data_IF_878989854413
#
_entry.id   IF_878989854413
#
_cell.length_a   1.000
_cell.length_b   1.000
_cell.length_c   1.000
_cell.angle_alpha   90.00
_cell.angle_beta   90.00
_cell.angle_gamma   90.00
#
_symmetry.space_group_name_H-M   'P 1'
#
loop_
_entity.id
_entity.type
_entity.pdbx_description
1 polymer ?
#
# COMPACT_ATOMS: atom_id res chain seq x y z
N UNK A 1 -19.36 -9.03 -23.04
CA UNK A 1 -17.83 -9.02 -23.96
C UNK A 1 -17.38 -8.03 -24.61
N UNK A 2 -16.27 -7.04 -23.40
CA UNK A 2 -16.18 -5.32 -23.54
C UNK A 2 -14.67 -5.34 -24.01
N UNK A 3 -14.24 -4.92 -25.60
CA UNK A 3 -13.49 -4.48 -25.83
C UNK A 3 -12.86 -3.32 -25.21
N UNK A 4 -11.61 -2.98 -23.96
CA UNK A 4 -10.85 -2.29 -23.83
C UNK A 4 -10.17 -1.47 -24.82
N UNK A 5 -10.72 -0.63 -25.24
CA UNK A 5 -10.25 0.49 -26.07
C UNK A 5 -8.61 1.12 -25.46
N UNK A 6 -7.72 0.92 -26.03
CA UNK A 6 -6.59 1.04 -25.57
C UNK A 6 -6.54 2.79 -25.53
N UNK A 7 -5.96 3.43 -24.06
CA UNK A 7 -5.83 4.71 -23.84
C UNK A 7 -4.74 5.03 -25.00
N UNK A 8 -4.98 5.84 -26.33
CA UNK A 8 -3.82 6.81 -26.63
C UNK A 8 -4.10 8.33 -25.49
N UNK A 9 -2.67 8.56 -25.89
CA UNK A 9 -2.52 9.39 -25.20
C UNK A 9 -2.76 11.01 -25.95
N UNK A 10 -3.82 11.67 -25.78
CA UNK A 10 -4.06 12.91 -26.65
C UNK A 10 -3.07 13.53 -26.51
N UNK A 11 -1.94 13.78 -27.84
CA UNK A 11 -1.37 14.80 -27.26
C UNK A 11 -2.35 16.00 -28.04
N UNK A 12 -2.42 16.99 -26.26
CA UNK A 12 -2.66 17.99 -26.61
C UNK A 12 -1.73 18.99 -27.75
N UNK A 13 -2.16 18.82 -29.30
CA UNK A 13 -1.83 20.02 -30.30
C UNK A 13 -2.14 20.61 -29.75
N UNK A 14 -1.35 22.13 -29.06
CA UNK A 14 -0.91 23.33 -28.91
C UNK A 14 -1.84 24.41 -30.01
N UNK A 15 -2.96 24.54 -30.40
CA UNK A 15 -3.72 24.96 -31.17
C UNK A 15 -2.74 26.55 -31.36
N UNK A 16 -2.19 27.01 -32.37
CA UNK A 16 -0.76 27.86 -32.57
C UNK A 16 -1.98 29.34 -32.44
N UNK A 17 -2.27 29.61 -31.92
CA UNK A 17 -2.96 31.04 -31.53
C UNK A 17 -1.95 31.89 -32.33
N UNK A 18 -1.75 32.13 -33.11
CA UNK A 18 -0.89 33.33 -33.61
C UNK A 18 -0.87 34.54 -33.10
N UNK A 19 -0.02 34.89 -32.21
CA UNK A 19 0.22 36.44 -32.02
C UNK A 19 1.36 36.69 -32.78
N UNK A 20 0.99 37.44 -33.53
CA UNK A 20 1.78 38.02 -34.37
C UNK A 20 3.03 39.02 -34.11
N UNK A 21 3.86 38.89 -32.79
CA UNK A 21 4.75 39.57 -32.84
C UNK A 21 5.71 38.92 -31.76
N UNK A 22 5.99 37.56 -31.88
CA UNK A 22 6.73 36.20 -30.87
C UNK A 22 8.11 36.37 -31.82
N UNK A 23 9.11 37.01 -31.19
CA UNK A 23 10.49 36.92 -31.91
C UNK A 23 11.12 35.71 -31.87
N UNK A 24 11.76 35.02 -33.09
CA UNK A 24 12.14 34.00 -33.04
C UNK A 24 12.84 33.39 -32.24
N UNK A 25 12.12 32.11 -31.94
CA UNK A 25 12.57 31.62 -30.26
C UNK A 25 14.25 30.93 -31.25
N UNK A 26 15.68 30.83 -30.36
CA UNK A 26 16.43 30.73 -31.20
C UNK A 26 16.53 29.18 -30.98
N UNK A 27 17.61 28.25 -31.95
CA UNK A 27 17.48 27.12 -32.25
C UNK A 27 17.89 26.39 -30.97
N UNK A 28 18.71 26.84 -29.76
CA UNK A 28 19.36 26.54 -28.39
C UNK A 28 18.08 26.30 -27.55
N UNK A 29 17.40 27.38 -27.41
CA UNK A 29 15.94 27.07 -26.66
C UNK A 29 15.39 25.99 -26.76
N UNK A 30 15.03 25.47 -27.80
CA UNK A 30 13.89 24.43 -28.34
C UNK A 30 15.06 23.22 -28.29
N UNK A 31 16.46 23.49 -28.29
CA UNK A 31 17.47 21.86 -28.03
C UNK A 31 17.18 22.07 -26.18
N UNK A 32 17.72 22.99 -25.62
CA UNK A 32 17.14 22.83 -23.93
C UNK A 32 15.68 22.59 -23.76
N UNK A 33 14.62 22.90 -24.30
CA UNK A 33 13.23 22.52 -24.23
C UNK A 33 12.92 21.21 -24.24
N UNK A 34 13.74 20.70 -25.53
CA UNK A 34 13.61 18.89 -26.12
C UNK A 34 13.94 18.41 -25.07
N UNK A 35 15.31 18.37 -24.43
CA UNK A 35 16.67 17.87 -23.35
C UNK A 35 15.38 17.71 -22.25
N UNK A 36 15.08 18.92 -21.72
CA UNK A 36 14.02 18.67 -20.72
C UNK A 36 13.11 17.71 -20.37
N UNK A 37 12.43 17.89 -21.52
CA UNK A 37 11.08 16.99 -21.85
C UNK A 37 12.04 15.28 -21.95
N UNK A 38 12.59 15.14 -22.52
CA UNK A 38 13.26 13.91 -22.52
C UNK A 38 13.45 13.62 -21.17
N UNK A 39 14.11 14.41 -20.54
CA UNK A 39 14.56 13.83 -19.23
C UNK A 39 13.58 13.58 -18.27
N UNK A 40 12.45 14.57 -18.39
CA UNK A 40 10.89 14.17 -17.76
C UNK A 40 10.13 13.12 -17.87
N UNK A 41 10.06 12.17 -19.10
CA UNK A 41 9.80 11.36 -19.51
C UNK A 41 10.29 10.35 -19.19
N UNK A 42 12.26 10.14 -19.12
CA UNK A 42 12.54 9.30 -18.90
C UNK A 42 12.52 8.80 -16.94
N UNK A 43 12.88 10.22 -16.40
CA UNK A 43 12.09 9.83 -14.94
C UNK A 43 10.58 9.66 -14.44
N UNK A 44 9.67 10.12 -15.50
CA UNK A 44 8.55 9.05 -15.39
C UNK A 44 7.98 8.04 -15.70
N UNK A 45 9.13 7.52 -16.88
CA UNK A 45 9.36 6.01 -16.54
C UNK A 45 9.58 5.30 -15.80
N UNK A 46 10.90 5.77 -14.75
CA UNK A 46 11.43 5.10 -13.92
C UNK A 46 10.71 4.94 -12.89
N UNK A 47 9.73 6.11 -12.17
CA UNK A 47 8.80 6.32 -11.22
C UNK A 47 8.26 4.72 -11.48
N UNK A 48 7.48 4.69 -12.81
CA UNK A 48 6.30 4.13 -12.98
C UNK A 48 6.83 2.56 -12.58
N UNK A 49 8.20 2.11 -13.18
CA UNK A 49 8.64 1.31 -13.16
C UNK A 49 8.92 0.61 -11.62
N UNK A 50 8.96 1.75 -10.61
CA UNK A 50 9.68 1.28 -9.24
C UNK A 50 8.39 1.44 -8.67
N UNK A 51 7.19 1.68 -9.04
CA UNK A 51 6.00 1.77 -8.53
C UNK A 51 5.57 0.09 -9.00
N UNK A 52 5.51 -0.29 -9.76
CA UNK A 52 5.15 -1.72 -10.27
C UNK A 52 5.75 -2.68 -9.51
N UNK A 53 7.18 -2.41 -9.36
CA UNK A 53 7.79 -3.34 -8.49
C UNK A 53 7.71 -3.38 -7.09
N UNK A 54 7.48 -1.95 -6.66
CA UNK A 54 7.21 -2.03 -5.27
C UNK A 54 5.26 -2.84 -5.24
N UNK A 55 4.75 -2.65 -6.35
CA UNK A 55 2.85 -3.05 -5.76
C UNK A 55 3.14 -4.78 -5.86
N UNK A 56 3.72 -5.30 -6.98
CA UNK A 56 3.82 -6.66 -7.42
C UNK A 56 4.96 -7.11 -5.70
N UNK A 57 5.77 -6.41 -5.25
CA UNK A 57 6.35 -6.89 -4.01
C UNK A 57 5.47 -7.10 -3.15
N UNK A 58 5.02 -5.93 -2.57
CA UNK A 58 4.20 -5.35 -1.61
C UNK A 58 2.91 -6.43 -1.70
N UNK A 59 1.73 -6.99 -2.80
CA UNK A 59 1.22 -7.71 -3.02
C UNK A 59 1.49 -9.18 -2.51
N UNK A 60 2.84 -9.80 -3.40
CA UNK A 60 3.17 -11.10 -2.79
C UNK A 60 3.47 -11.49 -1.63
N UNK A 61 4.27 -10.47 -0.89
CA UNK A 61 4.45 -10.32 0.71
C UNK A 61 3.24 -10.63 1.64
N UNK A 62 2.28 -9.63 1.08
CA UNK A 62 1.31 -9.55 1.93
C UNK A 62 0.28 -11.10 1.93
N UNK A 63 0.34 -11.43 0.37
CA UNK A 63 0.03 -13.03 0.32
C UNK A 63 0.51 -14.08 1.34
N UNK A 64 2.01 -14.11 1.16
CA UNK A 64 2.86 -14.73 1.90
C UNK A 64 3.04 -14.88 2.95
N UNK A 65 2.83 -13.39 3.77
CA UNK A 65 2.78 -13.05 4.92
C UNK A 65 1.08 -12.76 5.62
N UNK A 66 0.27 -13.78 4.81
CA UNK A 66 -1.07 -13.90 5.28
C UNK A 66 -1.65 -14.29 6.78
N UNK A 67 -2.00 -13.60 7.65
CA UNK A 67 -2.49 -13.43 9.03
C UNK A 67 -3.75 -13.22 9.33
N UNK A 68 -4.63 -12.52 8.25
CA UNK A 68 -6.03 -12.11 8.62
C UNK A 68 -7.05 -13.09 8.34
N UNK A 69 -7.62 -13.75 9.17
CA UNK A 69 -8.59 -14.89 9.63
C UNK A 69 -9.85 -14.37 8.90
N UNK A 70 -10.20 -15.53 8.22
CA UNK A 70 -11.60 -14.60 7.22
C UNK A 70 -12.31 -15.91 7.01
N UNK A 71 -14.01 -15.89 7.74
CA UNK A 71 -14.51 -16.50 7.68
C UNK A 71 -15.16 -17.38 6.16
N UNK A 72 -15.55 -16.05 5.60
CA UNK A 72 -15.96 -15.79 4.07
C UNK A 72 -15.94 -14.46 3.47
N UNK A 73 -15.63 -14.99 1.81
CA UNK A 73 -15.06 -13.72 1.57
C UNK A 73 -16.15 -13.63 0.28
N UNK A 74 -16.78 -12.76 0.24
CA UNK A 74 -18.13 -12.25 -0.66
C UNK A 74 -17.99 -11.11 -1.90
N UNK A 75 -18.16 -10.37 -2.39
CA UNK A 75 -18.76 -9.26 -3.55
C UNK A 75 -19.93 -9.24 -3.81
N UNK A 76 -20.35 -8.22 -3.43
CA UNK A 76 -22.57 -7.25 -3.31
C UNK A 76 -21.87 -6.13 -4.01
N UNK A 77 -22.34 -6.12 -5.19
CA UNK A 77 -22.38 -5.23 -6.19
C UNK A 77 -20.72 -4.58 -6.07
N UNK A 78 -20.37 -3.44 -5.96
CA UNK A 78 -18.99 -3.05 -6.64
C UNK A 78 -17.94 -3.81 -4.81
N UNK A 79 -18.79 -3.82 -3.66
CA UNK A 79 -18.09 -4.25 -2.30
C UNK A 79 -17.66 -5.40 -2.08
N UNK A 80 -16.07 -5.86 -1.75
CA UNK A 80 -15.97 -7.05 -0.84
C UNK A 80 -16.02 -7.13 0.72
N UNK A 81 -17.11 -7.81 0.71
CA UNK A 81 -17.71 -8.11 2.40
C UNK A 81 -16.48 -9.11 3.10
N UNK A 82 -16.03 -8.76 3.94
CA UNK A 82 -14.99 -9.73 4.49
C UNK A 82 -15.71 -9.97 6.09
N UNK A 83 -15.94 -11.75 6.39
CA UNK A 83 -16.40 -11.76 7.20
C UNK A 83 -15.01 -12.61 8.32
N UNK A 84 -14.86 -11.86 9.15
CA UNK A 84 -13.49 -12.07 10.12
C UNK A 84 -13.88 -13.18 10.97
N UNK A 85 -12.82 -14.38 10.99
CA UNK A 85 -12.80 -15.57 11.88
C UNK A 85 -12.57 -15.40 13.47
N UNK A 86 -12.86 -14.80 14.29
CA UNK A 86 -12.38 -14.45 15.26
C UNK A 86 -11.64 -15.43 16.15
N UNK A 87 -12.26 -16.96 16.07
CA UNK A 87 -11.59 -18.17 16.88
C UNK A 87 -10.33 -18.79 15.56
N UNK A 88 -10.05 -18.35 14.54
CA UNK A 88 -8.58 -18.03 14.04
C UNK A 88 -8.83 -19.81 13.58
N UNK A 89 -9.77 -20.95 13.23
CA UNK A 89 -9.85 -21.73 13.39
C UNK A 89 -8.62 -22.68 12.55
N UNK A 90 -8.63 -21.87 11.31
CA UNK A 90 -7.87 -22.20 10.02
C UNK A 90 -5.94 -21.69 10.49
N UNK A 91 -5.82 -21.33 11.22
CA UNK A 91 -4.24 -20.94 12.30
C UNK A 91 -3.16 -21.67 11.75
N UNK A 92 -2.36 -21.70 11.22
CA UNK A 92 -1.00 -22.57 11.40
C UNK A 92 -0.06 -21.81 11.78
N UNK A 93 0.68 -22.99 12.23
CA UNK A 93 2.28 -22.55 13.06
C UNK A 93 2.03 -21.87 14.30
N UNK A 94 0.62 -21.26 14.37
CA UNK A 94 0.80 -20.42 16.07
C UNK A 94 0.26 -19.15 15.49
N UNK A 95 0.15 -18.66 14.35
CA UNK A 95 -0.67 -17.45 13.77
C UNK A 95 -0.44 -17.42 12.47
N UNK A 96 0.15 -17.73 11.59
CA UNK A 96 -0.24 -17.32 10.26
C UNK A 96 -1.81 -18.02 9.85
N UNK A 97 -2.19 -17.55 8.82
CA UNK A 97 -3.76 -17.96 8.13
C UNK A 97 -3.52 -18.32 6.56
N UNK A 98 -4.12 -18.95 6.22
CA UNK A 98 -3.73 -19.49 4.76
C UNK A 98 -4.54 -18.40 3.63
N UNK A 99 -4.02 -17.94 2.53
CA UNK A 99 -4.95 -17.16 1.58
C UNK A 99 -5.88 -18.10 1.10
N UNK A 100 -6.97 -17.64 0.96
CA UNK A 100 -8.18 -18.12 0.46
C UNK A 100 -8.39 -17.82 -1.08
N UNK A 101 -6.73 -18.66 -2.03
CA UNK A 101 -6.81 -18.79 -3.21
C UNK A 101 -7.68 -19.30 -3.90
N UNK A 102 -8.34 -20.19 -3.26
CA UNK A 102 -8.95 -21.23 -3.67
C UNK A 102 -10.94 -20.96 -3.99
N UNK A 103 -11.04 -19.88 -3.59
CA UNK A 103 -12.48 -19.22 -3.45
C UNK A 103 -12.61 -18.40 -5.19
N UNK A 104 -13.70 -18.55 -5.61
CA UNK A 104 -13.60 -18.43 -7.36
C UNK A 104 -13.92 -16.96 -7.12
N UNK A 105 -13.91 -16.13 -6.53
CA UNK A 105 -14.73 -14.65 -6.56
C UNK A 105 -13.04 -13.36 -6.18
N UNK A 106 -12.02 -14.30 -5.69
CA UNK A 106 -10.29 -14.34 -5.94
C UNK A 106 -9.92 -14.55 -6.80
N UNK A 107 -10.03 -15.25 -7.71
CA UNK A 107 -9.75 -15.16 -9.22
C UNK A 107 -9.74 -14.21 -9.78
N UNK A 108 -10.52 -13.07 -10.10
CA UNK A 108 -10.49 -11.85 -10.29
C UNK A 108 -9.49 -11.28 -9.51
N UNK A 109 -7.99 -10.15 -10.39
CA UNK A 109 -7.02 -10.26 -9.74
C UNK A 109 -7.15 -8.79 -9.31
N UNK A 110 -7.88 -7.80 -9.38
CA UNK A 110 -8.79 -6.45 -8.60
C UNK A 110 -8.91 -7.13 -7.23
N UNK A 111 -9.84 -8.00 -7.27
CA UNK A 111 -10.33 -8.38 -6.17
C UNK A 111 -9.35 -8.85 -5.21
N UNK A 112 -8.68 -9.71 -5.47
CA UNK A 112 -7.51 -10.10 -4.82
C UNK A 112 -6.87 -9.11 -4.37
N UNK A 113 -6.29 -8.01 -5.42
CA UNK A 113 -5.56 -6.96 -4.79
C UNK A 113 -6.46 -6.33 -3.52
N UNK A 114 -7.89 -5.94 -3.97
CA UNK A 114 -8.50 -5.32 -2.30
C UNK A 114 -8.36 -5.54 -0.95
N UNK A 115 -8.38 -7.83 -1.93
CA UNK A 115 -8.01 -8.48 0.07
C UNK A 115 -6.86 -8.35 0.32
N UNK A 116 -5.82 -8.59 0.10
CA UNK A 116 -4.50 -8.66 0.14
C UNK A 116 -4.35 -6.89 0.81
N UNK A 117 -4.97 -5.76 0.49
CA UNK A 117 -4.21 -4.50 1.00
C UNK A 117 -5.53 -4.38 1.78
N UNK A 118 -6.27 -4.66 2.20
CA UNK A 118 -7.30 -4.30 3.07
C UNK A 118 -7.12 -3.86 4.40
N UNK A 119 -6.83 -3.03 5.18
CA UNK A 119 -5.91 -2.79 6.26
C UNK A 119 -4.85 -2.59 6.40
N UNK A 120 -4.27 -2.62 5.01
CA UNK A 120 -2.69 -2.90 5.06
C UNK A 120 -2.05 -1.24 4.60
N UNK A 121 -2.61 -0.39 5.20
CA UNK A 121 -1.93 0.86 4.55
C UNK A 121 -0.58 1.44 5.63
N UNK A 122 -0.77 0.50 6.96
CA UNK A 122 0.70 1.11 7.81
C UNK A 122 1.72 -0.41 6.95
N UNK A 123 1.02 -1.53 6.62
CA UNK A 123 2.67 -2.09 6.15
C UNK A 123 3.24 -2.03 5.14
N UNK A 124 2.82 -0.95 4.65
CA UNK A 124 3.91 -0.64 3.46
C UNK A 124 5.03 0.17 3.76
N UNK A 125 5.25 0.19 5.03
CA UNK A 125 6.28 0.19 6.27
C UNK A 125 7.57 -0.89 5.64
N UNK A 126 6.89 -2.13 5.69
CA UNK A 126 7.78 -2.77 5.11
C UNK A 126 8.69 -2.80 4.10
N UNK A 127 8.29 -2.05 2.81
CA UNK A 127 8.52 -2.10 1.49
C UNK A 127 9.90 -0.59 1.37
N UNK A 128 10.24 -0.06 3.09
CA UNK A 128 10.92 1.09 2.69
C UNK A 128 12.44 0.64 2.04
N UNK A 129 12.88 -0.33 2.18
CA UNK A 129 14.27 -1.01 2.18
C UNK A 129 14.75 -0.85 0.91
N UNK A 130 13.09 -1.93 0.13
CA UNK A 130 12.94 -1.87 -1.25
C UNK A 130 13.22 -0.65 -1.92
N UNK A 131 12.15 0.23 -1.29
CA UNK A 131 12.25 1.72 -2.10
C UNK A 131 13.31 2.44 -2.26
N UNK A 132 14.20 2.65 -1.27
CA UNK A 132 15.53 3.34 -1.46
C UNK A 132 16.30 2.67 -2.58
N UNK A 133 16.48 1.13 -2.53
CA UNK A 133 17.07 0.29 -3.44
C UNK A 133 16.54 0.69 -4.71
N UNK A 134 15.48 0.78 -4.78
CA UNK A 134 14.76 1.12 -6.37
C UNK A 134 15.38 2.82 -6.80
N UNK A 135 15.21 3.64 -5.67
CA UNK A 135 15.49 4.82 -6.13
C UNK A 135 16.53 5.57 -5.83
N UNK A 136 17.84 4.26 -5.43
CA UNK A 136 19.26 5.06 -5.16
C UNK A 136 19.71 5.16 -6.29
N UNK A 137 20.39 6.46 -6.47
CA UNK A 137 21.25 7.05 -7.50
C UNK A 137 20.50 8.15 -8.19
N UNK A 138 18.64 7.98 -7.96
CA UNK A 138 17.96 9.31 -8.46
C UNK A 138 17.80 10.52 -8.00
N UNK A 139 18.10 11.59 -8.44
CA UNK A 139 18.37 12.69 -7.79
C UNK A 139 16.22 13.24 -7.45
N UNK A 140 15.82 12.57 -6.57
CA UNK A 140 14.40 12.50 -6.23
C UNK A 140 14.11 12.85 -4.54
N UNK A 141 13.10 13.25 -3.84
CA UNK A 141 12.72 13.12 -2.55
C UNK A 141 11.38 12.18 -2.57
N UNK A 142 11.83 11.49 -1.28
CA UNK A 142 10.98 10.46 -1.15
C UNK A 142 10.22 11.13 0.33
N UNK A 143 9.06 11.33 0.38
CA UNK A 143 8.25 12.01 1.20
C UNK A 143 6.74 10.92 1.65
N UNK A 144 6.32 10.46 3.05
CA UNK A 144 5.50 9.52 3.51
C UNK A 144 4.13 10.51 3.80
N UNK A 145 3.44 10.50 2.78
CA UNK A 145 2.31 11.73 3.02
C UNK A 145 1.21 10.94 3.81
N UNK A 146 0.13 11.83 4.78
CA UNK A 146 -0.86 11.02 5.03
C UNK A 146 -2.03 11.83 4.23
N UNK A 147 -3.08 11.19 4.14
CA UNK A 147 -4.07 11.51 3.21
C UNK A 147 -5.88 11.50 3.96
N UNK A 148 -6.54 12.39 3.94
CA UNK A 148 -8.21 11.54 3.75
C UNK A 148 -8.55 11.60 2.53
N UNK A 149 -9.33 10.91 1.99
CA UNK A 149 -10.21 10.71 0.85
C UNK A 149 -11.41 11.82 0.77
N UNK A 150 -11.57 12.41 -0.76
CA UNK A 150 -12.93 13.02 -0.84
C UNK A 150 -13.94 12.65 -0.72
N UNK A 151 -13.93 10.75 -0.72
CA UNK A 151 -15.62 10.49 -0.64
C UNK A 151 -15.02 9.11 0.45
N UNK A 152 -16.45 8.25 0.79
CA UNK A 152 -16.54 6.79 1.00
C UNK A 152 -16.20 6.57 -0.66
N UNK A 153 -14.47 6.30 -0.25
CA UNK A 153 -14.02 4.84 -1.22
C UNK A 153 -13.53 3.46 -1.05
N UNK A 154 -15.02 3.13 -0.74
CA UNK A 154 -14.90 1.49 -0.09
C UNK A 154 -14.99 0.31 -1.09
N UNK A 155 -13.82 -0.38 -1.44
CA UNK A 155 -13.62 -1.74 -1.49
C UNK A 155 -13.87 -2.80 -0.88
N UNK A 156 -13.85 -2.66 0.03
CA UNK A 156 -13.84 -3.66 1.55
C UNK A 156 -14.25 -3.39 2.56
N UNK A 157 -15.10 -4.02 3.17
CA UNK A 157 -15.81 -3.88 4.57
C UNK A 157 -15.74 -5.16 5.23
N UNK A 158 -15.22 -4.97 6.11
CA UNK A 158 -14.84 -5.94 7.19
C UNK A 158 -15.79 -6.53 8.70
N UNK A 159 -16.68 -7.87 8.53
CA UNK A 159 -17.69 -7.72 9.52
C UNK A 159 -17.15 -8.68 10.02
N UNK A 160 -17.36 -8.17 12.11
CA UNK A 160 -16.95 -8.96 13.18
C UNK A 160 -18.10 -9.84 13.49
N UNK A 161 -17.48 -10.75 14.84
CA UNK A 161 -18.50 -11.69 15.16
C UNK A 161 -19.14 -11.05 16.09
N UNK A 162 -18.63 -10.12 16.31
CA UNK A 162 -20.05 -9.23 18.09
C UNK A 162 -20.56 -8.23 17.34
N UNK A 163 -21.11 -8.65 15.78
CA UNK A 163 -21.54 -7.65 14.79
C UNK A 163 -20.93 -6.23 14.58
N UNK A 164 -20.23 -5.99 15.02
CA UNK A 164 -19.21 -4.86 14.64
C UNK A 164 -18.70 -4.86 12.82
N UNK A 165 -18.79 -3.31 12.49
CA UNK A 165 -18.73 -3.32 10.99
C UNK A 165 -17.43 -2.40 10.94
N UNK A 166 -16.28 -2.66 10.26
CA UNK A 166 -15.43 -1.99 9.50
C UNK A 166 -15.24 -1.34 8.54
N UNK A 167 -15.83 -0.59 7.49
CA UNK A 167 -16.04 0.28 6.26
C UNK A 167 -14.50 0.55 5.89
N UNK A 168 -13.28 0.48 6.66
CA UNK A 168 -12.07 0.75 5.98
C UNK A 168 -12.32 2.00 5.77
N UNK A 169 -12.61 3.01 6.27
CA UNK A 169 -12.64 4.47 5.92
C UNK A 169 -11.52 5.27 6.41
N UNK A 170 -10.69 4.99 6.94
CA UNK A 170 -9.43 5.78 7.13
C UNK A 170 -8.58 6.42 6.64
N UNK A 171 -7.78 7.25 6.97
CA UNK A 171 -6.78 8.07 6.40
C UNK A 171 -5.74 7.17 5.90
N UNK A 172 -5.25 7.68 4.76
CA UNK A 172 -4.09 6.48 4.01
C UNK A 172 -3.09 7.23 3.80
N UNK A 173 -2.04 6.07 3.76
CA UNK A 173 -0.82 6.88 3.30
C UNK A 173 -0.64 6.55 2.05
N UNK A 174 0.57 7.25 1.47
CA UNK A 174 1.38 7.44 0.18
C UNK A 174 2.65 7.95 -0.06
N UNK A 175 3.35 7.50 -0.91
CA UNK A 175 4.83 8.00 -1.18
C UNK A 175 4.74 8.64 -2.15
N UNK A 176 5.07 10.19 -2.00
CA UNK A 176 5.09 11.40 -2.92
C UNK A 176 6.75 11.36 -3.37
N UNK A 177 6.82 11.22 -4.49
CA UNK A 177 8.37 11.21 -4.90
C UNK A 177 7.96 12.50 -5.88
N UNK A 178 9.26 13.22 -5.35
CA UNK A 178 9.40 15.05 -5.82
C UNK A 178 10.87 15.20 -7.06
N UNK A 179 10.84 15.19 -8.59
CA UNK A 179 12.21 15.38 -8.78
C UNK A 179 12.75 16.95 -8.43
N UNK A 180 14.05 16.65 -7.94
CA UNK A 180 14.94 17.73 -7.63
C UNK A 180 15.04 18.64 -8.91
N UNK A 181 15.02 18.22 -9.76
CA UNK A 181 15.75 18.81 -10.88
C UNK A 181 14.65 19.57 -11.61
N UNK A 182 13.55 18.54 -11.84
CA UNK A 182 12.41 19.17 -12.38
C UNK A 182 11.03 19.97 -11.58
N UNK A 183 11.02 19.51 -10.51
CA UNK A 183 10.18 19.71 -9.64
C UNK A 183 8.58 18.91 -9.75
N UNK A 184 8.62 18.04 -10.66
CA UNK A 184 7.68 17.10 -11.08
C UNK A 184 6.75 15.91 -10.02
N UNK A 185 5.95 15.86 -9.58
CA UNK A 185 5.09 15.13 -8.67
C UNK A 185 4.47 14.05 -8.88
N UNK A 186 5.11 12.93 -8.30
CA UNK A 186 4.34 11.63 -8.22
C UNK A 186 3.91 11.29 -6.91
N UNK A 187 2.38 10.57 -7.44
CA UNK A 187 1.85 9.46 -5.87
C UNK A 187 2.30 7.85 -6.34
N UNK A 188 3.03 7.27 -5.32
CA UNK A 188 3.16 5.95 -5.04
C UNK A 188 2.15 5.22 -3.82
N UNK A 189 1.08 4.72 -4.40
CA UNK A 189 0.24 4.18 -3.58
C UNK A 189 -0.09 2.82 -3.86
N UNK A 190 0.41 1.85 -3.14
CA UNK A 190 0.46 0.64 -3.28
C UNK A 190 -0.35 -0.77 -2.54
N UNK A 191 -0.59 0.33 -1.50
CA UNK A 191 -2.36 -0.20 -1.08
C UNK A 191 -3.54 0.36 -1.17
N UNK A 192 -4.08 1.04 -2.64
CA UNK A 192 -4.81 1.72 -2.84
C UNK A 192 -5.79 1.15 -3.51
N UNK A 193 -5.60 -0.57 -3.79
CA UNK A 193 -6.69 -1.86 -4.14
C UNK A 193 -7.76 -1.59 -3.41
N UNK A 194 -7.76 -1.28 -2.08
CA UNK A 194 -8.63 -1.70 -1.11
C UNK A 194 -9.55 -0.02 -1.11
N UNK A 195 -9.26 1.19 -1.64
CA UNK A 195 -10.13 1.94 -2.50
C UNK A 195 -10.06 1.77 -3.56
N UNK A 196 -10.02 1.15 -4.47
CA UNK A 196 -10.46 1.06 -5.91
C UNK A 196 -9.09 2.26 -6.65
N UNK A 197 -8.27 2.46 -5.80
CA UNK A 197 -7.37 2.67 -6.27
C UNK A 197 -6.29 1.89 -7.00
N UNK A 198 -6.53 0.93 -7.93
CA UNK A 198 -6.36 0.07 -8.92
C UNK A 198 -4.42 0.43 -9.44
N UNK A 199 -4.36 1.34 -10.01
CA UNK A 199 -2.99 2.08 -10.04
C UNK A 199 -1.67 2.45 -8.55
N UNK A 200 -0.88 1.67 -9.15
CA UNK A 200 -0.11 1.98 -7.67
C UNK A 200 1.16 3.55 -8.33
N UNK A 201 0.78 4.17 -9.59
CA UNK A 201 1.34 4.98 -9.77
C UNK A 201 0.28 6.37 -10.58
N UNK A 202 0.65 7.71 -10.11
CA UNK A 202 -0.09 8.86 -11.05
C UNK A 202 0.88 9.62 -10.62
N UNK A 203 0.16 11.22 -11.35
CA UNK A 203 0.69 12.34 -11.04
C UNK A 203 0.14 12.56 -9.96
N UNK A 204 0.98 13.65 -9.47
CA UNK A 204 0.76 13.87 -7.83
C UNK A 204 -0.70 15.10 -8.14
N UNK A 205 -0.48 15.39 -9.19
CA UNK A 205 -2.11 16.58 -9.01
C UNK A 205 -3.16 16.05 -9.29
N UNK A 206 -3.17 15.19 -10.55
CA UNK A 206 -4.30 13.92 -10.74
C UNK A 206 -4.76 13.21 -9.60
N UNK A 207 -3.88 12.64 -8.92
CA UNK A 207 -3.93 11.90 -7.73
C UNK A 207 -4.99 12.52 -7.06
N UNK A 208 -4.51 13.82 -6.41
CA UNK A 208 -4.98 14.50 -5.51
C UNK A 208 -6.16 14.95 -5.71
N UNK A 209 -6.60 15.71 -7.35
CA UNK A 209 -7.70 16.15 -7.71
C UNK A 209 -8.66 15.29 -7.27
N UNK A 210 -8.17 13.69 -8.22
CA UNK A 210 -8.89 12.74 -8.31
C UNK A 210 -10.00 12.05 -6.40
N UNK A 211 -8.25 11.53 -5.41
CA UNK A 211 -8.66 11.30 -4.48
C UNK A 211 -8.53 11.73 -3.44
N UNK A 212 -8.17 12.98 -2.84
CA UNK A 212 -7.78 13.58 -1.68
C UNK A 212 -8.39 14.75 -1.52
N UNK A 213 -9.55 15.06 -0.32
CA UNK A 213 -10.13 15.98 0.43
C UNK A 213 -9.07 16.93 1.04
N UNK A 214 -8.09 16.26 1.82
CA UNK A 214 -7.18 16.95 2.40
C UNK A 214 -5.57 16.04 2.94
N UNK A 215 -5.25 16.86 2.57
CA UNK A 215 -3.89 16.46 3.08
C UNK A 215 -3.72 16.81 4.86
N UNK A 216 -3.19 15.59 5.78
CA UNK A 216 -2.81 15.95 6.78
C UNK A 216 -1.98 16.05 7.90
N UNK A 217 -0.70 15.07 6.72
CA UNK A 217 1.16 15.10 6.92
C UNK A 217 1.42 15.16 6.10
N UNK A 218 2.84 15.58 5.92
CA UNK A 218 3.86 15.24 5.55
C UNK A 218 4.91 14.93 6.02
N UNK A 219 5.65 13.72 5.93
CA UNK A 219 6.81 13.04 6.69
C UNK A 219 8.02 12.53 5.99
N UNK A 220 9.12 12.94 6.22
CA UNK A 220 10.04 12.08 5.69
C UNK A 220 10.27 10.90 5.46
N UNK A 221 10.70 10.27 4.39
CA UNK A 221 10.51 8.93 4.01
C UNK A 221 11.02 8.17 5.03
N UNK A 222 10.33 6.74 5.49
CA UNK A 222 10.99 5.91 6.77
C UNK A 222 10.21 6.27 8.17
N UNK A 223 9.35 7.04 7.70
CA UNK A 223 8.43 7.71 9.08
C UNK A 223 7.67 5.97 9.44
N UNK A 224 7.11 5.37 8.61
CA UNK A 224 6.20 4.29 8.64
C UNK A 224 7.17 2.70 8.99
N UNK A 225 8.67 2.73 8.37
CA UNK A 225 9.01 1.90 8.90
C UNK A 225 9.82 2.03 10.50
N UNK A 226 9.85 3.37 11.01
CA UNK A 226 10.05 3.30 12.57
C UNK A 226 8.88 3.12 12.70
N UNK A 227 8.01 3.72 12.74
CA UNK A 227 6.42 3.36 13.59
C UNK A 227 6.38 1.85 13.50
N UNK A 228 6.64 0.80 12.44
CA UNK A 228 6.34 -0.31 12.57
C UNK A 228 7.46 -1.03 13.49
N UNK A 229 8.77 -0.14 13.25
CA UNK A 229 9.95 -0.88 14.53
C UNK A 229 9.46 -0.62 15.91
N UNK A 230 8.88 0.44 16.45
CA UNK A 230 8.37 0.51 17.19
C UNK A 230 7.17 -0.26 17.93
N UNK A 231 6.32 -0.56 16.76
CA UNK A 231 4.97 -1.08 17.33
C UNK A 231 5.51 -2.36 17.58
N UNK A 232 6.81 -2.77 16.84
CA UNK A 232 7.18 -4.52 17.06
C UNK A 232 7.65 -4.93 18.66
N UNK A 233 7.93 -3.49 19.19
CA UNK A 233 8.74 -3.67 20.83
C UNK A 233 7.44 -3.84 21.89
N UNK A 234 6.53 -3.70 21.18
CA UNK A 234 5.19 -3.65 22.19
C UNK A 234 4.95 -5.07 22.18
N UNK A 235 4.27 -5.39 23.42
CA UNK A 235 4.18 -7.44 23.81
C UNK A 235 3.20 -7.21 23.76
N UNK A 236 2.40 -7.03 23.07
CA UNK A 236 0.62 -7.16 22.75
C UNK A 236 0.73 -8.06 20.91
N UNK A 237 -0.04 -8.66 20.92
CA UNK A 237 -0.29 -9.66 19.81
C UNK A 237 -0.15 -8.28 17.96
N UNK A 238 -0.61 -7.44 18.85
CA UNK A 238 0.03 -6.20 17.66
C UNK A 238 1.71 -5.90 17.43
N UNK A 239 2.41 -6.05 18.46
CA UNK A 239 3.94 -6.27 18.22
C UNK A 239 4.58 -7.48 17.35
N UNK A 240 3.87 -8.13 18.39
CA UNK A 240 4.50 -9.43 17.67
C UNK A 240 3.58 -9.81 16.10
N UNK A 241 2.85 -9.23 15.35
CA UNK A 241 2.30 -9.22 14.39
C UNK A 241 3.50 -8.25 13.16
N UNK A 242 3.84 -6.83 13.98
CA UNK A 242 5.24 -6.29 13.30
C UNK A 242 6.41 -6.77 12.98
N UNK A 243 6.73 -7.54 14.34
CA UNK A 243 7.80 -8.13 14.37
C UNK A 243 7.93 -8.99 13.22
N UNK A 244 6.95 -10.34 13.19
CA UNK A 244 6.78 -10.87 12.08
C UNK A 244 6.93 -10.52 11.06
N UNK A 245 6.28 -9.00 10.50
CA UNK A 245 6.61 -8.75 9.30
C UNK A 245 7.82 -8.33 8.87
N UNK A 246 8.28 -7.86 9.93
CA UNK A 246 9.90 -7.26 9.63
C UNK A 246 10.83 -8.11 9.42
N UNK A 247 10.28 -9.43 9.71
CA UNK A 247 11.66 -10.66 10.29
C UNK A 247 11.54 -11.18 8.95
N UNK A 248 9.85 -11.57 8.37
CA UNK A 248 9.84 -11.88 6.58
C UNK A 248 10.14 -10.75 5.73
N UNK A 249 10.26 -9.64 6.01
CA UNK A 249 11.28 -8.82 4.82
C UNK A 249 12.21 -9.27 5.05
N UNK A 250 13.19 -9.07 6.05
CA UNK A 250 14.22 -9.21 6.61
C UNK A 250 14.69 -10.80 5.66
N UNK A 251 14.41 -11.80 5.85
CA UNK A 251 14.85 -13.00 5.36
C UNK A 251 14.44 -12.79 3.82
N UNK A 252 13.44 -11.73 2.92
CA UNK A 252 13.37 -11.71 1.87
C UNK A 252 14.94 -10.34 1.12
N UNK A 253 15.47 -9.76 2.07
CA UNK A 253 16.58 -8.88 2.14
C UNK A 253 17.96 -9.78 1.82
N UNK A 254 17.64 -10.85 2.83
CA UNK A 254 18.67 -11.68 3.21
C UNK A 254 19.15 -12.91 2.02
N UNK A 255 18.09 -12.72 1.37
CA UNK A 255 18.19 -13.94 -0.17
C UNK A 255 18.31 -13.22 -1.05
N UNK A 256 17.68 -12.10 -1.78
CA UNK A 256 17.84 -11.21 -2.51
C UNK A 256 19.15 -10.33 -2.82
N UNK A 257 19.71 -9.29 -1.69
CA UNK A 257 20.80 -8.83 -1.78
C UNK A 257 22.41 -9.20 -2.11
N UNK A 258 22.86 -10.47 -1.09
CA UNK A 258 23.38 -11.14 -1.51
C UNK A 258 23.80 -11.66 -3.01
N UNK A 259 22.86 -11.75 -3.38
CA UNK A 259 22.24 -12.59 -5.01
C UNK A 259 22.29 -11.77 -6.05
N UNK A 260 21.99 -10.60 -5.94
CA UNK A 260 22.07 -9.49 -6.73
C UNK A 260 23.75 -9.07 -6.86
N UNK A 261 24.06 -8.68 -5.15
CA UNK A 261 25.61 -8.23 -5.44
C UNK A 261 26.59 -9.52 -6.28
N UNK A 262 26.12 -10.50 -5.84
CA UNK A 262 27.19 -11.51 -6.41
C UNK A 262 27.32 -11.52 -7.90
N UNK A 263 26.22 -10.88 -8.76
CA UNK A 263 26.12 -10.84 -10.00
C UNK A 263 26.12 -9.80 -10.63
N UNK A 264 26.75 -8.55 -9.70
CA UNK A 264 27.14 -7.03 -9.95
C UNK A 264 25.65 -6.42 -10.48
N UNK A 265 24.40 -6.79 -10.18
CA UNK A 265 23.27 -6.30 -10.83
C UNK A 265 22.65 -5.67 -10.08
N UNK A 266 22.29 -4.78 -9.88
CA UNK A 266 21.38 -2.93 -9.34
C UNK A 266 20.45 -2.87 -9.72
N UNK A 267 19.27 -2.37 -9.08
CA UNK A 267 18.42 -1.77 -9.12
C UNK A 267 17.71 -0.93 -10.87
N UNK A 268 18.67 -0.15 -10.50
CA UNK A 268 19.30 0.84 -11.68
C UNK A 268 19.46 0.22 -12.71
N UNK A 269 20.41 -0.86 -12.88
CA UNK A 269 20.44 -1.61 -14.49
C UNK A 269 19.46 -2.18 -14.59
N UNK A 270 18.77 -2.43 -13.10
CA UNK A 270 16.86 -3.47 -14.13
C UNK A 270 15.82 -2.27 -14.49
N UNK A 271 15.76 -1.46 -13.72
CA UNK A 271 15.09 -0.25 -14.21
C UNK A 271 15.04 0.43 -15.82
N UNK A 272 16.70 0.58 -16.01
CA UNK A 272 16.98 0.79 -17.21
C UNK A 272 17.17 -0.18 -18.35
N UNK A 273 16.67 -1.31 -18.41
CA UNK A 273 16.53 -2.28 -19.64
C UNK A 273 15.25 -2.01 -20.31
N UNK A 274 15.07 -2.53 -21.35
CA UNK A 274 14.02 -2.73 -22.12
C UNK A 274 12.84 -3.19 -21.40
N UNK A 275 11.62 -2.91 -22.16
CA UNK A 275 10.47 -3.78 -21.62
C UNK A 275 10.23 -5.32 -21.07
N UNK A 276 10.61 -6.11 -21.80
CA UNK A 276 10.62 -7.47 -22.24
C UNK A 276 11.71 -7.97 -20.78
N UNK A 277 13.20 -7.03 -21.05
CA UNK A 277 14.01 -7.74 -19.83
C UNK A 277 13.91 -6.91 -18.53
N UNK A 278 13.40 -6.07 -18.63
CA UNK A 278 12.88 -5.10 -17.13
C UNK A 278 11.75 -6.18 -16.34
N UNK A 279 10.82 -6.45 -17.23
CA UNK A 279 9.72 -7.78 -16.61
C UNK A 279 10.49 -9.02 -16.14
N UNK A 280 11.31 -9.80 -16.97
CA UNK A 280 11.69 -10.85 -16.88
C UNK A 280 12.56 -10.54 -15.76
N UNK A 281 13.74 -9.99 -16.14
CA UNK A 281 14.58 -9.47 -14.42
C UNK A 281 13.67 -9.29 -13.06
N UNK A 282 12.81 -7.74 -13.20
CA UNK A 282 12.27 -7.78 -12.08
C UNK A 282 10.91 -9.32 -11.14
N UNK A 283 10.60 -10.02 -11.99
CA UNK A 283 9.63 -11.20 -12.04
C UNK A 283 10.85 -12.10 -11.24
N UNK A 284 12.14 -12.52 -12.05
CA UNK A 284 13.22 -13.44 -11.53
C UNK A 284 13.48 -12.64 -10.02
N UNK A 285 13.65 -11.82 -9.59
CA UNK A 285 14.17 -10.75 -8.36
C UNK A 285 13.23 -10.90 -7.24
N UNK A 286 11.91 -10.80 -7.51
CA UNK A 286 10.96 -10.51 -6.85
C UNK A 286 10.24 -12.33 -6.18
N UNK A 287 10.66 -13.08 -7.61
CA UNK A 287 10.34 -14.77 -7.01
C UNK A 287 11.50 -15.40 -6.08
N UNK A 288 12.28 -14.78 -6.63
CA UNK A 288 13.78 -15.20 -5.53
C UNK A 288 13.31 -15.23 -3.89
N UNK A 289 12.96 -13.76 -3.66
CA UNK A 289 13.07 -13.43 -2.42
C UNK A 289 11.69 -13.71 -1.84
N UNK A 290 10.42 -13.72 -3.03
CA UNK A 290 9.38 -14.39 -2.01
C UNK A 290 9.71 -16.02 -1.67
N UNK A 291 10.23 -16.49 -2.57
CA UNK A 291 10.22 -17.69 -1.88
C UNK A 291 10.94 -18.11 -0.22
N UNK A 292 11.55 -16.88 -0.09
CA UNK A 292 12.78 -16.89 1.46
C UNK A 292 11.50 -16.39 2.35
N UNK A 293 10.33 -15.72 2.22
CA UNK A 293 9.22 -14.95 2.38
C UNK A 293 8.53 -16.58 2.93
N UNK A 294 7.87 -17.25 2.36
CA UNK A 294 7.46 -18.08 2.16
C UNK A 294 7.92 -19.45 2.78
N UNK A 295 9.26 -19.97 2.91
CA UNK A 295 10.44 -20.30 3.63
C UNK A 295 9.95 -19.71 5.25
N UNK A 296 10.11 -18.43 5.17
CA UNK A 296 10.31 -18.19 7.03
C UNK A 296 9.14 -18.54 7.22
N UNK A 297 7.65 -17.77 6.93
CA UNK A 297 5.90 -18.29 6.93
C UNK A 297 5.99 -19.75 7.56
N UNK A 298 6.30 -20.87 6.53
CA UNK A 298 6.14 -22.21 6.92
C UNK A 298 7.18 -23.11 8.21
N UNK A 299 8.57 -21.96 8.32
CA UNK A 299 9.35 -22.39 8.87
C UNK A 299 8.95 -22.09 10.75
N UNK A 300 8.72 -20.73 10.62
CA UNK A 300 8.47 -20.27 12.42
C UNK A 300 7.41 -21.26 12.82
N UNK A 301 7.06 -21.10 14.57
CA UNK A 301 7.10 -21.46 15.05
C UNK A 301 6.53 -20.43 16.42
N UNK A 302 5.62 -20.17 15.78
CA UNK A 302 5.10 -18.72 16.82
C UNK A 302 4.07 -19.21 18.11
N UNK A 303 3.32 -20.09 18.00
CA UNK A 303 2.22 -20.36 19.14
C UNK A 303 2.86 -19.97 20.45
N UNK A 304 3.99 -19.89 21.21
CA UNK A 304 4.33 -19.88 22.65
C UNK A 304 4.74 -18.44 22.75
N UNK A 305 5.07 -17.71 21.51
CA UNK A 305 5.42 -16.10 21.27
C UNK A 305 3.72 -15.64 21.29
N UNK A 306 3.14 -15.91 20.37
CA UNK A 306 1.51 -15.99 20.76
C UNK A 306 0.61 -15.81 21.81
N UNK A 307 0.47 -17.04 22.78
CA UNK A 307 -0.42 -17.53 23.76
C UNK A 307 0.51 -16.44 24.58
N UNK A 308 1.81 -15.95 24.96
CA UNK A 308 2.90 -14.98 25.42
C UNK A 308 2.05 -13.42 25.29
N UNK A 309 1.45 -12.78 23.74
CA UNK A 309 0.86 -11.63 23.57
C UNK A 309 -0.54 -11.60 24.40
N UNK A 310 -1.06 -12.80 23.92
CA UNK A 310 -2.92 -12.75 24.30
C UNK A 310 -2.55 -12.50 25.53
N UNK A 311 -2.02 -13.19 26.65
CA UNK A 311 -2.08 -13.26 28.19
C UNK A 311 -1.66 -11.66 28.38
N UNK A 312 -0.42 -11.19 28.11
CA UNK A 312 -0.14 -9.81 28.21
C UNK A 312 -1.33 -8.79 27.75
N UNK A 313 -2.05 -9.43 26.90
CA UNK A 313 -3.05 -8.04 26.75
C UNK A 313 -4.55 -8.65 27.64
N UNK A 314 -4.80 -9.37 27.86
CA UNK A 314 -5.94 -10.26 28.72
C UNK A 314 -5.18 -9.22 30.22
N UNK A 315 -3.97 -9.11 30.57
CA UNK A 315 -3.66 -8.91 31.74
C UNK A 315 -3.45 -7.08 31.65
N UNK A 316 -3.76 -6.50 30.79
CA UNK A 316 -2.88 -4.85 30.41
C UNK A 316 -4.20 -4.25 29.83
N UNK A 317 -5.14 -3.68 29.76
CA UNK A 317 -6.27 -3.11 29.18
C UNK A 317 -5.45 -1.54 28.11
N UNK A 318 -4.93 -1.34 28.51
CA UNK A 318 -3.86 -0.21 28.36
C UNK A 318 -2.88 -0.48 26.70
N UNK A 319 -3.10 -1.63 25.95
CA UNK A 319 -1.95 -1.29 24.94
C UNK A 319 -2.39 -0.55 24.02
N UNK A 320 -4.11 -0.57 23.65
CA UNK A 320 -4.10 0.31 22.68
C UNK A 320 -3.73 1.58 23.15
N UNK A 321 -4.04 1.99 24.38
CA UNK A 321 -3.38 3.50 24.48
C UNK A 321 -1.86 3.28 24.29
N UNK A 322 -1.07 2.87 24.75
CA UNK A 322 0.34 2.45 24.58
C UNK A 322 0.79 2.27 22.69
N UNK A 323 -0.44 1.89 21.79
CA UNK A 323 -0.36 2.16 20.38
C UNK A 323 -0.16 3.32 20.00
N UNK A 324 -1.54 4.05 20.35
CA UNK A 324 -2.09 5.67 20.35
C UNK A 324 -0.44 6.46 20.52
N UNK A 325 -0.08 6.19 21.51
CA UNK A 325 0.98 7.09 22.28
C UNK A 325 2.24 6.99 20.99
N UNK A 326 2.52 5.63 20.90
CA UNK A 326 3.89 5.13 19.85
C UNK A 326 3.41 6.02 18.39
N UNK A 327 2.48 5.86 17.83
CA UNK A 327 2.44 6.79 16.42
C UNK A 327 2.13 8.36 16.76
N UNK A 328 1.30 9.10 18.12
CA UNK A 328 1.85 10.18 18.12
C UNK A 328 3.49 10.51 18.17
N UNK A 329 4.04 9.94 18.64
CA UNK A 329 5.49 10.17 19.28
C UNK A 329 6.43 9.51 17.98
N UNK A 330 5.94 8.66 16.68
CA UNK A 330 7.05 8.20 15.82
C UNK A 330 5.91 9.02 14.68
N UNK A 331 5.20 9.41 14.22
CA UNK A 331 4.43 9.89 13.24
C UNK A 331 4.41 11.52 13.30
N UNK A 332 4.17 11.94 14.69
CA UNK A 332 3.81 13.68 14.80
C UNK A 332 2.08 13.84 14.49
N UNK A 333 1.00 12.61 14.50
CA UNK A 333 0.12 12.09 14.06
C UNK A 333 -0.75 10.99 14.61
N UNK A 334 -2.13 11.66 14.95
CA UNK A 334 -2.92 10.49 15.94
C UNK A 334 -3.65 9.87 14.66
N UNK A 335 -3.50 8.67 14.34
CA UNK A 335 -4.32 8.01 13.18
C UNK A 335 -5.59 7.50 14.18
N UNK A 336 -6.63 8.02 12.91
CA UNK A 336 -8.21 7.78 12.98
C UNK A 336 -8.51 5.86 13.40
N UNK A 337 -7.71 5.10 12.67
CA UNK A 337 -7.22 3.83 12.90
C UNK A 337 -7.38 3.39 14.21
N UNK A 338 -6.47 4.14 14.89
CA UNK A 338 -5.83 3.86 15.89
C UNK A 338 -7.12 4.24 17.42
N UNK A 339 -7.36 5.71 17.04
CA UNK A 339 -8.15 6.14 18.18
C UNK A 339 -9.50 5.51 18.11
N UNK A 340 -10.00 5.21 16.90
CA UNK A 340 -11.19 4.45 16.75
C UNK A 340 -11.47 2.82 17.37
N UNK A 341 -10.17 2.32 17.50
CA UNK A 341 -9.90 0.69 17.67
C UNK A 341 -9.61 0.58 19.46
N UNK A 342 -9.01 1.93 19.92
CA UNK A 342 -8.54 2.04 21.53
C UNK A 342 -10.50 2.48 21.94
N UNK A 343 -11.17 3.19 20.95
CA UNK A 343 -12.47 3.82 21.52
C UNK A 343 -13.92 2.61 21.34
N UNK A 344 -13.63 1.20 20.94
CA UNK A 344 -14.66 0.61 20.46
C UNK A 344 -14.84 0.86 19.36
N UNK A 345 -15.06 2.31 18.39
CA UNK A 345 -15.48 2.15 17.31
C UNK A 345 -15.03 2.08 16.31
N UNK A 346 -15.16 0.46 16.14
CA UNK A 346 -15.87 0.23 14.48
C UNK A 346 -17.71 0.16 14.70
N UNK A 347 -17.50 1.39 13.47
CA UNK A 347 -19.31 1.57 12.75
C UNK A 347 -20.15 0.62 14.17
N UNK A 348 -20.68 0.89 15.14
CA UNK A 348 -21.76 0.34 15.41
C UNK A 348 -23.27 1.14 14.35
N UNK A 349 -23.95 -0.02 13.60
CA UNK A 349 -24.91 -0.34 12.82
C UNK A 349 -26.03 0.97 13.12
N UNK A 350 -26.25 1.39 14.93
CA UNK A 350 -27.45 1.32 15.23
C UNK A 350 -26.76 2.97 16.17
N UNK A 351 -25.53 3.39 15.63
CA UNK A 351 -24.96 4.51 16.90
C UNK A 351 -24.90 5.63 16.20
N UNK A 352 -24.54 5.69 15.17
CA UNK A 352 -24.56 7.19 14.45
C UNK A 352 -24.60 6.85 12.62
N UNK A 353 -25.26 8.43 12.24
CA UNK A 353 -25.14 8.28 10.53
C UNK A 353 -24.05 8.77 10.44
N UNK A 354 -23.39 8.30 9.08
CA UNK A 354 -22.43 8.58 7.88
C UNK A 354 -22.48 9.78 7.85
N UNK A 355 -21.45 10.60 8.13
CA UNK A 355 -21.40 12.12 7.40
C UNK A 355 -22.11 12.26 6.18
N UNK A 356 -23.01 12.80 6.24
CA UNK A 356 -23.86 13.45 5.11
C UNK A 356 -23.46 13.01 3.45
N UNK A 357 -23.31 11.37 3.58
CA UNK A 357 -23.37 10.77 1.97
C UNK A 357 -24.38 10.58 1.56
N UNK A 358 -25.29 10.99 0.69
CA UNK A 358 -25.93 11.01 -0.46
C UNK A 358 -26.95 9.11 -0.49
N UNK A 359 -27.05 9.00 1.05
CA UNK A 359 -28.68 7.63 1.38
C UNK A 359 -27.48 6.57 0.09
N UNK A 360 -26.96 5.92 0.70
CA UNK A 360 -26.18 4.42 1.11
C UNK A 360 -27.62 3.65 1.93
N UNK A 361 -28.40 3.07 0.78
CA UNK A 361 -29.58 2.51 1.59
C UNK A 361 -28.80 1.06 2.34
N UNK A 362 -28.79 1.70 3.56
CA UNK A 362 -28.33 0.96 4.74
C UNK A 362 -29.19 0.01 5.19
N UNK A 363 -30.71 -0.26 4.61
CA UNK A 363 -31.79 -1.19 5.23
C UNK A 363 -31.48 -2.67 4.69
N UNK A 364 -30.72 -2.42 3.19
CA UNK A 364 -30.32 -3.65 2.39
C UNK A 364 -29.49 -4.25 2.92
N UNK A 365 -28.12 -3.73 4.15
CA UNK A 365 -27.18 -4.37 4.83
C UNK A 365 -27.00 -5.00 5.91
N UNK A 366 -28.66 -4.53 6.91
CA UNK A 366 -29.34 -5.38 8.12
C UNK A 366 -30.01 -6.68 7.80
N UNK A 367 -30.25 -6.79 6.32
CA UNK A 367 -30.81 -8.24 5.63
C UNK A 367 -30.20 -9.06 5.39
N UNK A 368 -28.91 -9.20 4.99
CA UNK A 368 -27.80 -9.60 4.87
C UNK A 368 -26.82 -9.68 5.98
#
# INVERSE_FOLDING_TARGET
MVQHSLYEPELFLLTHYEHPFRRPRTMEHDLQSQKRVIRMLKERDRVRRISSVLATAFLQFRQATWHTHVQNVEVLGDFLYITNDSRAVHRYNGWWAVFPDSVAIIKDQKTKDALLTTLACYDTAHMSKLAEQLFKGMDMILEEVVLRPKSIIRRSIIHYDDKRIDFNDYDFWVVRVTSRTTGQQWAIHIAGAQYYMDKPFSLWHDFTEQWVHKILAVRPFGTLERYAKAKAQTKGTVGLEADMQIQAMQAWHEAVDPAMARKSLTWQAVLGKNEPDFRRHSAKILRAGMAAVEAFTRDAKLTKRRLKAERYEKRHGDWAEECVRIAEDVMEYKPLLTTRFAKGYTWLLSGHEPPNVDRVDVSRLKEA
#
